data_IF_413085979812
#
_entry.id   IF_413085979812
#
_cell.length_a   1.000
_cell.length_b   1.000
_cell.length_c   1.000
_cell.angle_alpha   90.00
_cell.angle_beta   90.00
_cell.angle_gamma   90.00
#
_symmetry.space_group_name_H-M   'P 1'
#
loop_
_entity.id
_entity.type
_entity.pdbx_description
1 polymer ?
#
# COMPACT_ATOMS: atom_id res chain seq x y z
N UNK A 1 -10.50 6.26 25.42
CA UNK A 1 -10.98 6.27 23.99
C UNK A 1 -9.76 6.27 23.28
N UNK A 2 -9.06 5.38 22.56
CA UNK A 2 -7.69 5.33 22.00
C UNK A 2 -7.99 7.08 20.97
N UNK A 3 -6.70 6.92 21.19
CA UNK A 3 -6.38 8.51 19.98
C UNK A 3 -6.28 8.12 18.87
N UNK A 4 -6.33 8.72 17.89
CA UNK A 4 -5.95 8.16 16.74
C UNK A 4 -4.78 8.49 16.10
N UNK A 5 -3.97 8.80 17.19
CA UNK A 5 -2.30 8.99 16.95
C UNK A 5 -1.87 7.48 17.53
N UNK A 6 -2.81 6.97 18.79
CA UNK A 6 -2.23 5.88 19.50
C UNK A 6 -2.52 4.58 18.32
N UNK A 7 -3.73 4.62 17.30
CA UNK A 7 -3.52 3.62 16.36
C UNK A 7 -2.60 3.71 15.29
N UNK A 8 -2.17 4.75 14.76
CA UNK A 8 -0.72 5.29 14.36
C UNK A 8 0.68 4.80 14.51
N UNK A 9 0.25 4.46 16.48
CA UNK A 9 1.52 4.10 17.04
C UNK A 9 1.79 3.04 16.78
N UNK A 10 0.21 1.81 16.92
CA UNK A 10 0.16 0.50 17.57
C UNK A 10 1.48 -0.06 16.26
N UNK A 11 2.26 -0.87 16.74
CA UNK A 11 3.94 -1.16 16.63
C UNK A 11 3.17 -2.21 15.38
N UNK A 12 2.98 -1.90 13.81
CA UNK A 12 2.56 -3.04 13.12
C UNK A 12 3.23 -3.86 12.93
N UNK A 13 2.90 -5.48 13.20
CA UNK A 13 3.11 -6.39 13.42
C UNK A 13 4.69 -6.52 13.10
N UNK A 14 5.42 -7.25 13.57
CA UNK A 14 6.75 -7.80 12.26
C UNK A 14 7.70 -6.31 11.97
N UNK A 15 8.80 -6.00 12.73
CA UNK A 15 9.98 -5.25 11.57
C UNK A 15 9.86 -5.37 9.94
N UNK A 16 9.33 -4.43 9.54
CA UNK A 16 9.01 -4.97 7.80
C UNK A 16 10.20 -4.88 7.25
N UNK A 17 10.28 -6.23 6.67
CA UNK A 17 10.97 -5.83 5.65
C UNK A 17 11.60 -4.61 4.31
N UNK A 18 13.09 -4.67 4.43
CA UNK A 18 13.12 -3.57 3.69
C UNK A 18 12.31 -3.60 2.01
N UNK A 19 11.97 -4.76 1.23
CA UNK A 19 10.86 -4.94 0.72
C UNK A 19 9.54 -4.63 0.11
N UNK A 20 9.20 -4.97 1.91
CA UNK A 20 7.73 -4.70 2.02
C UNK A 20 7.48 -3.16 1.87
N UNK A 21 8.43 -2.48 3.09
CA UNK A 21 8.67 -1.09 3.17
C UNK A 21 8.29 -0.63 1.74
N UNK A 22 9.36 -0.56 0.75
CA UNK A 22 9.26 0.01 -0.92
C UNK A 22 8.15 -0.39 -1.64
N UNK A 23 7.18 -1.44 -1.65
CA UNK A 23 6.18 -2.05 -1.92
C UNK A 23 4.77 -1.05 -1.47
N UNK A 24 4.86 -1.03 -0.01
CA UNK A 24 3.78 0.08 0.55
C UNK A 24 3.86 1.47 0.20
N UNK A 25 5.41 1.77 -0.23
CA UNK A 25 5.72 3.29 -0.40
C UNK A 25 5.10 3.74 -1.65
N UNK A 26 5.41 2.29 -2.63
CA UNK A 26 5.04 2.30 -3.94
C UNK A 26 3.34 2.84 -4.18
N UNK A 27 2.63 2.17 -3.50
CA UNK A 27 1.09 1.63 -3.53
C UNK A 27 0.54 3.18 -2.74
N UNK A 28 1.71 3.79 -1.58
CA UNK A 28 1.23 5.37 -1.39
C UNK A 28 1.03 6.54 -2.47
N UNK A 29 2.42 6.23 -3.04
CA UNK A 29 2.88 7.14 -4.34
C UNK A 29 1.77 6.85 -5.70
N UNK A 30 1.50 5.48 -5.48
CA UNK A 30 0.76 5.29 -6.53
C UNK A 30 -1.04 5.97 -6.24
N UNK A 31 -1.51 6.02 -4.92
CA UNK A 31 -2.98 6.80 -4.58
C UNK A 31 -2.47 8.50 -4.34
N UNK A 32 -1.59 8.56 -4.21
CA UNK A 32 -1.49 10.16 -4.50
C UNK A 32 -1.70 10.48 -6.41
N UNK A 33 -0.64 9.39 -6.80
CA UNK A 33 -1.09 9.91 -8.18
C UNK A 33 -2.12 9.52 -8.69
N UNK A 34 -2.72 8.61 -8.12
CA UNK A 34 -4.36 8.15 -8.76
C UNK A 34 -5.07 9.42 -8.07
N UNK A 35 -4.86 10.03 -7.23
CA UNK A 35 -5.77 11.37 -6.58
C UNK A 35 -5.46 12.54 -7.74
N UNK A 36 -4.16 12.77 -7.61
CA UNK A 36 -3.69 13.69 -8.41
C UNK A 36 -4.39 13.38 -10.16
N UNK A 37 -4.16 12.97 -10.63
CA UNK A 37 -4.75 12.42 -12.18
C UNK A 37 -6.62 12.79 -12.19
N UNK A 38 -7.15 11.86 -10.77
CA UNK A 38 -8.74 12.61 -10.75
C UNK A 38 -8.85 13.75 -10.94
N UNK A 39 -8.18 14.78 -9.50
CA UNK A 39 -8.22 15.99 -9.03
C UNK A 39 -8.01 16.93 -10.35
N UNK A 40 -6.71 16.56 -11.18
CA UNK A 40 -6.37 17.42 -12.83
C UNK A 40 -7.09 16.66 -13.82
N UNK A 41 -8.69 15.80 -13.89
CA UNK A 41 -8.74 15.21 -14.72
C UNK A 41 -9.40 16.14 -16.35
N UNK A 42 -9.56 17.29 -15.67
CA UNK A 42 -10.12 18.55 -16.81
C UNK A 42 -8.39 18.67 -17.69
N UNK A 43 -7.32 18.85 -17.04
CA UNK A 43 -6.28 19.97 -17.59
C UNK A 43 -5.28 18.54 -18.32
N UNK A 44 -5.80 17.45 -17.51
CA UNK A 44 -5.08 16.19 -18.01
C UNK A 44 -5.85 15.63 -19.85
N UNK A 45 -7.18 15.83 -19.54
CA UNK A 45 -7.88 15.77 -21.16
C UNK A 45 -7.51 16.91 -21.90
N UNK A 46 -7.52 17.74 -21.28
CA UNK A 46 -6.56 19.16 -22.63
C UNK A 46 -5.42 18.57 -23.02
N UNK A 47 -4.23 18.14 -22.14
CA UNK A 47 -3.39 17.42 -22.91
C UNK A 47 -3.79 15.93 -23.98
N UNK A 48 -4.03 15.00 -23.43
CA UNK A 48 -4.15 13.69 -23.40
C UNK A 48 -5.38 13.34 -24.33
N UNK A 49 -6.35 13.88 -23.95
CA UNK A 49 -7.80 14.09 -25.08
C UNK A 49 -8.39 12.74 -23.94
N UNK A 50 -9.13 11.83 -24.63
CA UNK A 50 -9.63 10.39 -24.47
C UNK A 50 -8.59 9.58 -23.60
N UNK A 51 -7.51 9.49 -24.10
CA UNK A 51 -6.50 9.40 -22.72
C UNK A 51 -6.47 9.12 -21.91
N UNK A 52 -6.73 10.41 -21.31
CA UNK A 52 -6.23 10.44 -19.74
C UNK A 52 -7.89 9.70 -19.01
N UNK A 53 -8.66 8.90 -19.56
CA UNK A 53 -9.52 8.04 -18.84
C UNK A 53 -8.45 6.55 -18.83
N UNK A 54 -7.56 6.43 -19.51
CA UNK A 54 -6.64 5.14 -19.85
C UNK A 54 -5.91 5.31 -18.97
N UNK A 55 -5.21 6.47 -17.89
CA UNK A 55 -4.36 6.93 -17.10
C UNK A 55 -5.09 6.50 -15.87
N UNK A 56 -5.88 7.33 -15.71
CA UNK A 56 -6.94 6.38 -14.13
C UNK A 56 -7.63 5.18 -14.20
N UNK A 57 -7.73 4.61 -15.06
CA UNK A 57 -7.96 3.56 -15.27
C UNK A 57 -7.01 1.90 -14.74
N UNK A 58 -5.46 2.76 -15.89
CA UNK A 58 -4.23 1.96 -15.63
C UNK A 58 -3.54 2.26 -14.22
N UNK A 59 -4.05 3.10 -13.64
CA UNK A 59 -3.38 3.21 -12.38
C UNK A 59 -4.13 2.33 -11.40
N UNK A 60 -5.18 2.69 -11.42
CA UNK A 60 -6.27 1.58 -10.70
C UNK A 60 -6.39 0.07 -10.70
N UNK A 61 -5.69 -0.29 -11.81
CA UNK A 61 -5.53 -1.64 -12.16
C UNK A 61 -4.69 -1.80 -11.80
N UNK A 62 -3.63 -1.06 -11.90
CA UNK A 62 -2.13 -1.46 -10.60
C UNK A 62 -2.60 -1.49 -9.42
N UNK A 63 -3.23 -0.94 -8.60
CA UNK A 63 -3.21 -1.08 -7.29
C UNK A 63 -4.25 -2.02 -7.40
N UNK A 64 -5.21 -2.04 -7.76
CA UNK A 64 -6.09 -3.62 -7.58
C UNK A 64 -4.84 -4.85 -7.65
N UNK A 65 -3.75 -4.78 -8.23
CA UNK A 65 -3.02 -6.25 -8.62
C UNK A 65 -2.11 -5.85 -7.26
N UNK A 66 -1.20 -4.61 -7.45
CA UNK A 66 -0.31 -4.74 -6.36
C UNK A 66 -0.66 -4.43 -4.37
N UNK A 67 -1.95 -4.22 -4.27
CA UNK A 67 -2.43 -4.10 -2.73
C UNK A 67 -2.49 -5.43 -2.31
N UNK A 68 -3.52 -6.65 -3.30
CA UNK A 68 -3.39 -8.16 -2.86
C UNK A 68 -2.27 -8.76 -2.76
N UNK A 69 -0.96 -8.56 -3.94
CA UNK A 69 0.41 -9.11 -3.55
C UNK A 69 1.30 -8.43 -2.29
N UNK A 70 0.99 -7.53 -1.85
CA UNK A 70 1.01 -6.29 -0.64
C UNK A 70 1.19 -7.29 0.32
N UNK A 71 -0.27 -7.46 0.45
CA UNK A 71 -1.26 -8.44 1.72
C UNK A 71 -0.62 -9.51 1.85
N UNK A 72 -0.47 -10.58 0.79
CA UNK A 72 -0.11 -11.64 1.18
C UNK A 72 1.46 -11.94 1.74
N UNK A 73 2.16 -10.95 0.76
CA UNK A 73 3.49 -10.67 1.25
C UNK A 73 3.63 -10.19 2.56
N UNK A 74 3.14 -9.24 3.18
CA UNK A 74 2.81 -9.06 4.75
C UNK A 74 2.26 -9.80 5.29
N UNK A 75 1.47 -10.94 4.95
CA UNK A 75 0.92 -12.32 5.91
C UNK A 75 2.14 -12.76 6.28
N UNK A 76 2.44 -13.10 4.92
CA UNK A 76 3.58 -14.60 5.51
C UNK A 76 5.09 -14.09 6.35
N UNK A 77 5.20 -12.72 6.24
CA UNK A 77 5.86 -12.26 7.07
C UNK A 77 5.47 -11.72 8.65
N UNK A 78 4.46 -11.46 9.22
CA UNK A 78 3.69 -11.53 10.10
C UNK A 78 3.58 -13.01 10.68
N UNK A 79 3.35 -14.00 9.99
CA UNK A 79 3.58 -15.16 10.41
C UNK A 79 4.71 -15.69 10.65
N UNK A 80 5.41 -15.54 10.05
CA UNK A 80 6.68 -16.05 10.40
C UNK A 80 7.37 -15.12 11.25
N UNK A 81 7.21 -14.00 12.05
CA UNK A 81 7.20 -13.17 13.15
C UNK A 81 6.62 -13.77 14.42
N UNK A 82 5.36 -14.14 14.07
CA UNK A 82 4.98 -14.68 14.90
C UNK A 82 5.19 -16.10 15.51
N UNK A 83 5.80 -16.85 14.51
CA UNK A 83 6.00 -18.45 14.51
C UNK A 83 7.28 -18.46 15.79
N UNK A 84 8.21 -17.37 15.41
CA UNK A 84 9.56 -17.11 16.10
C UNK A 84 9.23 -16.80 17.52
N UNK A 85 7.82 -15.72 17.97
CA UNK A 85 8.04 -15.33 18.81
C UNK A 85 7.59 -16.56 20.03
N UNK A 86 6.86 -17.75 19.14
CA UNK A 86 6.16 -18.51 20.18
C UNK A 86 7.36 -19.89 20.19
N UNK A 87 8.73 -19.67 19.22
CA UNK A 87 9.59 -20.67 19.81
C UNK A 87 10.40 -20.20 20.82
N UNK A 88 10.78 -18.77 20.80
CA UNK A 88 11.22 -18.07 21.85
C UNK A 88 10.40 -18.52 23.40
N UNK A 89 8.91 -18.11 23.26
CA UNK A 89 7.93 -18.44 24.58
C UNK A 89 7.92 -19.59 25.04
N UNK A 90 7.96 -20.79 24.33
CA UNK A 90 8.14 -22.52 24.47
C UNK A 90 9.51 -23.09 25.13
N UNK A 91 10.84 -22.11 25.23
CA UNK A 91 11.77 -22.33 26.31
C UNK A 91 12.08 -21.63 27.46
#
# INVERSE_FOLDING_TARGET
MLTLLDVLRTPMAAPETPGIKRMRMTILVLCFALVGSIAAIDPLRAVIGIGAGAVVGGLLIVLVVLVPVYFVAKTRADDAHLAALLAETDQ
#
